data_IF_783179282107
#
_entry.id   IF_783179282107
#
_cell.length_a   1.000
_cell.length_b   1.000
_cell.length_c   1.000
_cell.angle_alpha   90.00
_cell.angle_beta   90.00
_cell.angle_gamma   90.00
#
_symmetry.space_group_name_H-M   'P 1'
#
loop_
_entity.id
_entity.type
_entity.pdbx_description
1 polymer ?
#
# COMPACT_ATOMS: atom_id res chain seq x y z
N UNK A 1 42.72 -26.05 9.94
CA UNK A 1 44.22 -26.81 9.65
C UNK A 1 43.51 -27.60 8.72
N UNK A 2 43.54 -27.35 7.78
CA UNK A 2 43.48 -27.58 6.19
C UNK A 2 44.46 -28.57 6.03
N UNK A 3 44.05 -30.08 5.77
CA UNK A 3 45.20 -30.85 4.61
C UNK A 3 44.61 -31.18 3.50
N UNK A 4 45.18 -30.88 2.35
CA UNK A 4 44.70 -31.19 1.17
C UNK A 4 45.71 -32.35 0.77
N UNK A 5 45.75 -32.99 -0.24
CA UNK A 5 46.48 -34.02 -0.37
C UNK A 5 46.59 -33.80 -2.26
N UNK A 6 48.18 -34.19 -2.68
CA UNK A 6 48.82 -34.18 -3.77
C UNK A 6 48.12 -34.88 -4.80
N UNK A 7 47.65 -35.40 -6.06
CA UNK A 7 48.85 -34.20 -7.20
C UNK A 7 49.62 -35.87 -7.52
N UNK A 8 49.18 -36.11 -8.87
CA UNK A 8 50.30 -36.62 -10.00
C UNK A 8 49.60 -37.18 -11.00
N UNK A 9 50.47 -36.88 -12.36
CA UNK A 9 51.62 -36.78 -13.12
C UNK A 9 51.21 -36.74 -14.46
N UNK A 10 51.89 -35.38 -15.63
CA UNK A 10 52.04 -35.63 -16.48
C UNK A 10 52.78 -36.18 -17.48
N UNK A 11 52.65 -36.51 -19.05
CA UNK A 11 53.06 -35.31 -20.05
C UNK A 11 52.48 -35.10 -21.31
N UNK A 12 52.14 -34.20 -21.88
CA UNK A 12 53.53 -33.03 -22.48
C UNK A 12 54.31 -33.84 -24.15
N UNK A 13 53.82 -32.83 -25.19
CA UNK A 13 54.03 -32.94 -26.66
C UNK A 13 53.98 -32.03 -27.64
N UNK A 14 54.60 -31.26 -28.25
CA UNK A 14 54.02 -30.08 -28.60
C UNK A 14 55.03 -30.12 -30.08
N UNK A 15 54.66 -28.70 -30.71
CA UNK A 15 54.06 -28.75 -32.37
C UNK A 15 55.43 -28.93 -33.79
N UNK A 16 54.41 -28.97 -34.82
CA UNK A 16 55.15 -28.38 -36.16
C UNK A 16 54.02 -27.85 -37.26
N UNK A 17 54.89 -26.13 -37.47
CA UNK A 17 54.26 -25.40 -38.55
C UNK A 17 54.22 -25.78 -39.92
N UNK A 18 53.41 -24.59 -40.09
CA UNK A 18 53.01 -23.54 -41.89
C UNK A 18 53.12 -24.28 -42.96
N UNK A 19 52.17 -23.87 -43.41
CA UNK A 19 52.14 -23.68 -44.78
C UNK A 19 51.20 -22.27 -45.57
N UNK A 20 51.91 -21.26 -45.70
CA UNK A 20 51.12 -20.39 -46.40
C UNK A 20 51.24 -20.73 -47.92
N UNK A 21 50.08 -20.43 -49.07
CA UNK A 21 49.84 -19.70 -50.12
C UNK A 21 48.63 -19.59 -50.69
N UNK A 22 47.42 -18.63 -50.81
CA UNK A 22 47.16 -18.21 -52.22
C UNK A 22 46.56 -18.80 -53.29
N UNK A 23 45.25 -18.45 -53.28
CA UNK A 23 44.78 -17.98 -54.35
C UNK A 23 43.28 -17.02 -54.37
N UNK A 24 43.56 -16.80 -55.08
CA UNK A 24 42.45 -15.35 -55.27
C UNK A 24 41.17 -15.70 -55.99
N UNK A 25 40.00 -14.85 -56.08
CA UNK A 25 38.90 -14.74 -56.84
C UNK A 25 37.80 -15.83 -57.28
N UNK A 26 36.67 -15.35 -56.82
CA UNK A 26 35.49 -15.69 -57.49
C UNK A 26 34.52 -14.62 -56.87
N UNK A 27 33.63 -14.17 -57.70
CA UNK A 27 32.62 -12.90 -57.26
C UNK A 27 31.53 -13.66 -56.87
N UNK A 28 30.89 -13.40 -55.67
CA UNK A 28 28.85 -12.69 -55.62
C UNK A 28 28.62 -13.10 -56.42
N UNK A 29 27.48 -14.09 -56.45
CA UNK A 29 26.06 -13.84 -55.86
C UNK A 29 24.98 -14.37 -55.11
N UNK A 30 23.98 -13.61 -54.88
CA UNK A 30 22.61 -13.65 -54.30
C UNK A 30 22.36 -14.24 -53.09
N UNK A 31 22.88 -13.02 -51.71
CA UNK A 31 21.90 -12.89 -50.80
C UNK A 31 20.34 -12.30 -50.74
N UNK A 32 19.66 -13.21 -50.76
CA UNK A 32 18.46 -12.87 -51.28
C UNK A 32 17.56 -14.42 -50.27
N UNK A 33 17.61 -14.79 -49.19
CA UNK A 33 16.89 -15.18 -48.45
C UNK A 33 16.24 -14.47 -47.64
N UNK A 34 14.99 -13.66 -48.67
CA UNK A 34 13.54 -12.51 -48.01
C UNK A 34 13.50 -13.08 -46.78
N UNK A 35 13.81 -12.98 -45.76
CA UNK A 35 12.54 -13.26 -44.37
C UNK A 35 10.98 -12.92 -44.91
N UNK A 36 10.69 -13.62 -44.67
CA UNK A 36 9.04 -13.52 -44.43
C UNK A 36 8.74 -12.79 -43.48
N UNK A 37 8.73 -11.63 -43.46
CA UNK A 37 7.69 -11.32 -42.04
C UNK A 37 6.25 -11.97 -42.00
N UNK A 38 6.52 -12.74 -41.37
CA UNK A 38 4.89 -13.42 -40.70
C UNK A 38 4.33 -12.39 -40.36
N UNK A 39 3.50 -11.68 -40.97
CA UNK A 39 2.55 -10.35 -40.25
C UNK A 39 1.79 -11.45 -39.00
N UNK A 40 1.17 -10.37 -37.91
CA UNK A 40 1.44 -11.61 -36.59
C UNK A 40 -0.23 -11.89 -37.32
N UNK A 41 -0.71 -12.94 -37.84
CA UNK A 41 -2.20 -13.57 -37.57
C UNK A 41 -2.76 -12.97 -36.75
N UNK A 42 -4.01 -12.16 -37.24
CA UNK A 42 -5.01 -11.42 -36.53
C UNK A 42 -5.66 -12.80 -36.20
N UNK A 43 -5.63 -12.60 -34.77
CA UNK A 43 -6.33 -14.00 -33.74
C UNK A 43 -7.93 -13.22 -34.41
N UNK A 44 -8.69 -14.71 -34.93
CA UNK A 44 -10.38 -14.47 -35.09
C UNK A 44 -10.84 -13.64 -34.14
N UNK A 45 -11.52 -13.05 -34.32
CA UNK A 45 -12.65 -12.26 -33.64
C UNK A 45 -13.64 -13.65 -32.87
N UNK A 46 -12.89 -13.88 -31.82
CA UNK A 46 -14.20 -14.79 -31.13
C UNK A 46 -15.16 -13.95 -30.66
N UNK A 47 -16.49 -14.45 -30.71
CA UNK A 47 -17.66 -13.60 -30.31
C UNK A 47 -17.61 -13.76 -28.67
N UNK A 48 -17.11 -14.18 -27.77
CA UNK A 48 -16.17 -14.55 -26.35
C UNK A 48 -15.35 -13.72 -25.90
N UNK A 49 -15.07 -12.93 -26.83
CA UNK A 49 -13.99 -11.98 -26.32
C UNK A 49 -14.25 -11.20 -24.88
N UNK A 50 -15.49 -10.78 -24.66
CA UNK A 50 -15.63 -9.52 -23.62
C UNK A 50 -15.11 -10.22 -22.85
N UNK A 51 -15.74 -11.71 -22.51
CA UNK A 51 -15.39 -12.58 -21.23
C UNK A 51 -13.76 -12.92 -20.80
N UNK A 52 -13.44 -13.63 -22.22
CA UNK A 52 -11.66 -13.99 -22.13
C UNK A 52 -10.97 -12.37 -21.29
N UNK A 53 -11.59 -11.54 -21.93
CA UNK A 53 -10.79 -10.29 -21.29
C UNK A 53 -11.20 -9.61 -20.15
N UNK A 54 -12.25 -9.96 -19.87
CA UNK A 54 -12.48 -9.73 -18.13
C UNK A 54 -11.25 -11.21 -17.24
N UNK A 55 -12.28 -12.34 -18.14
CA UNK A 55 -11.21 -13.10 -17.11
C UNK A 55 -9.51 -12.98 -16.88
N UNK A 56 -8.96 -12.24 -18.31
CA UNK A 56 -7.77 -12.11 -18.37
C UNK A 56 -7.35 -11.19 -17.40
N UNK A 57 -8.31 -9.30 -17.41
CA UNK A 57 -7.93 -8.85 -16.47
C UNK A 57 -7.79 -9.25 -15.06
N UNK A 58 -9.01 -9.61 -14.71
CA UNK A 58 -9.18 -10.56 -13.40
C UNK A 58 -8.19 -11.09 -12.44
N UNK A 59 -7.56 -12.39 -13.77
CA UNK A 59 -6.62 -13.22 -12.98
C UNK A 59 -4.62 -13.15 -13.57
N UNK A 60 -5.04 -11.79 -14.34
CA UNK A 60 -3.92 -11.72 -15.17
C UNK A 60 -2.87 -10.40 -14.28
N UNK A 61 -1.46 -10.55 -13.61
CA UNK A 61 -1.38 -9.88 -12.77
C UNK A 61 -0.32 -8.60 -13.79
N UNK A 62 -0.46 -8.62 -15.05
CA UNK A 62 0.25 -7.94 -15.88
C UNK A 62 -1.04 -6.27 -16.03
N UNK A 63 -2.16 -6.99 -16.21
CA UNK A 63 -2.83 -5.93 -15.44
C UNK A 63 -3.89 -5.56 -15.01
N UNK A 64 -2.95 -5.90 -13.80
CA UNK A 64 -3.39 -5.60 -12.07
C UNK A 64 -3.67 -3.74 -11.93
N UNK A 65 -2.22 -3.04 -12.33
CA UNK A 65 -2.68 -0.95 -12.61
C UNK A 65 -3.66 -0.51 -13.06
N UNK A 66 -4.12 -1.48 -14.02
CA UNK A 66 -5.54 -1.25 -15.30
C UNK A 66 -6.51 -1.66 -14.28
N UNK A 67 -6.95 -2.62 -13.68
CA UNK A 67 -7.75 -2.58 -12.48
C UNK A 67 -8.16 -1.76 -11.67
N UNK A 68 -6.81 -2.18 -10.80
CA UNK A 68 -6.69 -0.91 -9.94
C UNK A 68 -6.85 0.36 -10.25
N UNK A 69 -6.57 0.98 -11.25
CA UNK A 69 -6.94 2.31 -12.48
C UNK A 69 -8.57 2.14 -12.41
N UNK A 70 -9.27 1.27 -12.62
CA UNK A 70 -10.39 1.37 -13.74
C UNK A 70 -11.16 1.52 -11.80
N UNK A 71 -11.20 0.68 -10.96
CA UNK A 71 -11.80 0.64 -9.66
C UNK A 71 -11.20 1.47 -8.90
N UNK A 72 -10.31 2.38 -8.75
CA UNK A 72 -10.09 3.50 -7.88
C UNK A 72 -10.97 4.67 -8.58
N UNK A 73 -11.11 4.64 -9.78
CA UNK A 73 -12.27 5.82 -10.33
C UNK A 73 -13.18 5.54 -10.14
N UNK A 74 -14.10 4.08 -10.19
CA UNK A 74 -15.46 4.11 -9.56
C UNK A 74 -15.62 4.14 -8.51
N UNK A 75 -14.47 3.78 -7.71
CA UNK A 75 -14.82 4.32 -5.93
C UNK A 75 -14.79 5.65 -5.94
N UNK A 76 -14.42 6.87 -6.51
CA UNK A 76 -14.61 7.98 -6.76
C UNK A 76 -16.01 8.05 -6.74
N UNK A 77 -16.51 8.08 -7.48
CA UNK A 77 -17.77 8.17 -8.35
C UNK A 77 -19.08 7.47 -7.21
N UNK A 78 -18.47 6.18 -7.22
CA UNK A 78 -19.25 5.68 -5.79
C UNK A 78 -19.53 6.76 -4.73
N UNK A 79 -18.23 7.17 -4.21
CA UNK A 79 -18.50 8.14 -2.92
C UNK A 79 -18.92 9.32 -3.06
N UNK A 80 -18.79 9.67 -3.95
CA UNK A 80 -19.77 10.92 -4.49
C UNK A 80 -20.95 10.75 -4.36
N UNK A 81 -21.72 9.76 -5.24
CA UNK A 81 -23.24 9.32 -4.82
C UNK A 81 -23.56 9.04 -3.71
N UNK A 82 -22.57 8.50 -2.59
CA UNK A 82 -23.40 8.21 -1.35
C UNK A 82 -23.07 9.20 -0.75
N UNK A 83 -22.52 10.43 -0.92
CA UNK A 83 -22.46 11.63 -0.02
C UNK A 83 -23.55 12.69 -0.14
N UNK A 84 -24.15 12.29 -1.41
CA UNK A 84 -24.92 12.85 -2.26
C UNK A 84 -26.32 12.10 -2.05
N UNK A 85 -26.41 11.14 -2.26
CA UNK A 85 -28.14 9.78 -1.81
C UNK A 85 -28.08 9.45 -0.65
N UNK A 86 -27.11 9.42 0.40
CA UNK A 86 -27.20 8.61 1.69
C UNK A 86 -26.99 9.61 2.59
N UNK A 87 -28.05 9.68 3.31
CA UNK A 87 -27.89 10.78 4.85
C UNK A 87 -26.69 10.36 5.59
N UNK A 88 -26.07 11.50 6.00
CA UNK A 88 -25.12 11.38 7.41
C UNK A 88 -26.04 10.75 8.78
N UNK A 89 -25.23 9.78 9.05
CA UNK A 89 -25.36 9.53 10.34
C UNK A 89 -24.38 10.09 11.34
N UNK A 90 -24.95 10.35 12.20
CA UNK A 90 -23.78 10.66 13.60
C UNK A 90 -24.29 9.71 14.55
N UNK A 91 -22.90 9.66 15.12
CA UNK A 91 -22.53 8.40 16.11
C UNK A 91 -21.61 9.16 16.77
N UNK A 92 -20.45 9.48 16.59
CA UNK A 92 -19.32 9.84 17.60
C UNK A 92 -18.43 10.98 17.09
N UNK A 93 -19.29 11.34 16.07
CA UNK A 93 -18.70 13.09 15.46
C UNK A 93 -19.11 14.28 16.31
N UNK A 94 -20.16 14.50 16.99
CA UNK A 94 -20.30 15.69 18.08
C UNK A 94 -19.20 15.68 19.00
N UNK A 95 -19.57 13.82 19.34
CA UNK A 95 -18.15 13.77 20.72
C UNK A 95 -17.45 14.24 20.06
N UNK A 96 -16.51 13.61 19.31
CA UNK A 96 -15.28 14.16 18.31
C UNK A 96 -14.83 15.56 18.94
N UNK A 97 -15.85 16.05 18.42
CA UNK A 97 -15.65 17.91 18.33
C UNK A 97 -15.70 18.77 19.57
N UNK A 98 -16.69 17.97 20.49
CA UNK A 98 -17.11 18.21 21.39
C UNK A 98 -15.39 17.57 23.08
N UNK A 99 -15.21 17.22 22.80
CA UNK A 99 -13.86 16.86 23.17
C UNK A 99 -12.41 17.22 23.08
N UNK A 100 -12.48 17.47 21.74
CA UNK A 100 -11.33 18.67 21.52
C UNK A 100 -11.76 20.04 21.81
N UNK A 101 -12.38 20.26 21.93
CA UNK A 101 -13.35 21.81 22.01
C UNK A 101 -13.02 22.25 23.30
N UNK A 102 -13.17 20.61 24.44
CA UNK A 102 -12.74 20.75 25.57
C UNK A 102 -10.91 21.65 25.27
N UNK A 103 -10.10 20.61 24.88
CA UNK A 103 -8.60 20.64 24.69
C UNK A 103 -8.05 21.82 23.85
N UNK A 104 -8.94 22.37 22.85
CA UNK A 104 -8.91 24.08 22.97
C UNK A 104 -9.42 25.14 23.19
N UNK A 105 -9.71 25.21 24.55
CA UNK A 105 -9.96 25.89 25.40
C UNK A 105 -9.12 25.76 26.41
N UNK A 106 -7.93 25.05 26.89
CA UNK A 106 -7.13 24.64 27.27
C UNK A 106 -7.31 24.30 28.45
N UNK A 107 -8.09 22.90 28.41
CA UNK A 107 -8.19 21.85 28.66
C UNK A 107 -6.92 20.65 28.67
N UNK A 108 -6.00 20.54 29.85
CA UNK A 108 -5.24 19.29 29.64
C UNK A 108 -5.08 18.50 30.14
N UNK A 109 -5.88 18.15 30.67
CA UNK A 109 -6.13 17.03 32.27
C UNK A 109 -7.52 16.03 31.09
N UNK A 110 -6.76 15.10 30.85
CA UNK A 110 -7.62 13.96 29.96
C UNK A 110 -8.56 13.02 30.87
N UNK A 111 -8.90 13.16 32.09
CA UNK A 111 -10.21 13.24 32.83
C UNK A 111 -10.86 13.98 32.79
N UNK A 112 -10.73 14.72 32.60
CA UNK A 112 -12.24 16.72 31.89
C UNK A 112 -12.36 16.37 30.82
N UNK A 113 -11.01 15.74 29.97
CA UNK A 113 -11.88 15.76 28.25
C UNK A 113 -13.22 15.16 28.25
N UNK A 114 -14.34 15.62 27.78
CA UNK A 114 -15.50 14.55 28.00
C UNK A 114 -16.21 15.13 26.65
N UNK A 115 -17.05 13.96 26.07
CA UNK A 115 -18.48 14.49 24.90
C UNK A 115 -19.43 13.59 25.61
N UNK A 116 -20.22 13.85 24.69
CA UNK A 116 -21.94 13.19 25.17
C UNK A 116 -21.78 11.84 24.90
N UNK A 117 -20.82 10.97 24.96
CA UNK A 117 -20.46 9.81 24.69
C UNK A 117 -19.71 8.83 25.82
N UNK A 118 -19.02 9.93 26.14
CA UNK A 118 -17.90 10.11 27.75
C UNK A 118 -16.78 10.57 27.46
N UNK A 119 -15.80 10.13 28.45
CA UNK A 119 -14.72 10.52 28.37
C UNK A 119 -13.84 9.88 27.23
N UNK A 120 -12.75 10.82 27.09
CA UNK A 120 -11.93 11.22 25.72
C UNK A 120 -11.11 9.56 26.21
N UNK A 121 -11.27 8.63 25.22
CA UNK A 121 -10.24 7.44 25.78
C UNK A 121 -9.22 7.27 24.49
N UNK A 122 -9.10 8.42 23.23
CA UNK A 122 -8.35 8.14 22.37
C UNK A 122 -6.49 8.63 22.98
N UNK A 123 -5.86 8.31 22.18
CA UNK A 123 -4.60 9.07 22.49
C UNK A 123 -4.00 10.69 22.20
N UNK A 124 -3.23 11.23 22.26
CA UNK A 124 -2.65 12.64 22.11
C UNK A 124 -2.94 12.56 20.32
N UNK A 125 -2.46 11.75 19.87
CA UNK A 125 -2.58 11.87 18.40
C UNK A 125 -3.97 12.09 17.48
N UNK A 126 -4.81 11.43 18.41
CA UNK A 126 -6.55 11.64 18.12
C UNK A 126 -6.84 13.43 18.44
N UNK A 127 -6.35 13.66 19.43
CA UNK A 127 -6.73 15.26 19.79
C UNK A 127 -6.24 16.05 18.52
N UNK A 128 -4.90 16.21 18.46
CA UNK A 128 -4.76 17.18 17.51
C UNK A 128 -4.89 16.63 16.10
N UNK A 129 -4.90 15.46 15.44
CA UNK A 129 -5.71 15.32 14.21
C UNK A 129 -7.03 16.06 14.09
N UNK A 130 -7.74 15.82 15.10
CA UNK A 130 -9.19 16.21 15.44
C UNK A 130 -9.40 18.10 15.71
N UNK A 131 -7.95 18.37 16.32
CA UNK A 131 -8.33 20.00 16.49
C UNK A 131 -7.85 20.22 15.08
N UNK A 132 -7.24 20.05 14.29
CA UNK A 132 -6.78 20.44 13.19
C UNK A 132 -8.11 20.64 12.20
N UNK A 133 -9.18 19.17 12.62
CA UNK A 133 -10.06 18.96 11.17
C UNK A 133 -11.23 19.92 12.28
N UNK A 134 -11.28 20.33 13.52
CA UNK A 134 -12.50 21.41 14.37
C UNK A 134 -12.54 22.27 13.27
N UNK A 135 -10.96 23.11 13.18
CA UNK A 135 -10.92 24.23 12.75
C UNK A 135 -11.37 24.24 10.95
N UNK A 136 -10.87 23.38 10.46
CA UNK A 136 -11.14 22.67 9.16
C UNK A 136 -12.71 23.24 8.61
N UNK A 137 -13.56 22.39 9.18
CA UNK A 137 -15.01 21.85 8.97
C UNK A 137 -16.09 23.28 9.91
N UNK A 138 -15.88 24.11 10.03
CA UNK A 138 -16.21 25.25 10.68
C UNK A 138 -16.89 24.82 12.50
N UNK A 139 -16.32 24.38 13.18
CA UNK A 139 -15.93 23.57 14.36
C UNK A 139 -16.74 22.71 14.59
N UNK A 140 -17.08 21.42 13.47
CA UNK A 140 -17.80 20.55 13.95
C UNK A 140 -19.02 20.89 12.98
N UNK A 141 -19.49 21.88 12.55
CA UNK A 141 -20.79 22.17 12.05
C UNK A 141 -21.05 21.85 10.69
N UNK A 142 -19.63 21.56 9.81
CA UNK A 142 -20.16 21.46 8.29
C UNK A 142 -19.68 20.27 7.91
N UNK A 143 -20.83 19.23 7.95
CA UNK A 143 -20.51 18.33 7.78
C UNK A 143 -19.70 17.94 6.37
N UNK A 144 -20.56 18.35 5.69
CA UNK A 144 -20.25 18.14 4.14
C UNK A 144 -18.70 18.55 3.91
N UNK A 145 -18.16 19.26 4.47
CA UNK A 145 -16.54 19.59 4.08
C UNK A 145 -16.46 18.36 5.06
N UNK A 146 -16.52 17.59 5.89
CA UNK A 146 -16.04 16.81 6.43
C UNK A 146 -15.99 15.34 5.45
N UNK A 147 -17.33 14.90 5.42
CA UNK A 147 -17.23 14.06 4.16
C UNK A 147 -16.65 13.91 3.06
N UNK A 148 -16.27 15.20 2.41
CA UNK A 148 -15.21 15.19 1.39
C UNK A 148 -13.57 14.71 2.03
N UNK A 149 -13.72 15.32 3.45
CA UNK A 149 -12.13 15.26 3.85
C UNK A 149 -12.10 13.73 3.89
N UNK A 150 -12.88 13.43 4.43
CA UNK A 150 -13.23 11.90 4.78
C UNK A 150 -13.05 11.02 3.43
N UNK A 151 -13.84 11.21 2.76
CA UNK A 151 -13.72 10.54 1.24
C UNK A 151 -12.17 10.94 0.75
N UNK A 152 -11.35 11.63 0.82
CA UNK A 152 -10.11 11.99 0.84
C UNK A 152 -9.14 10.85 1.01
N UNK A 153 -9.16 10.51 2.49
CA UNK A 153 -8.73 9.67 3.70
C UNK A 153 -9.24 8.40 2.78
N UNK A 154 -10.19 7.69 2.68
CA UNK A 154 -10.95 6.42 2.22
C UNK A 154 -9.89 6.16 0.77
N UNK A 155 -10.09 7.41 -0.29
CA UNK A 155 -9.28 6.91 -1.43
C UNK A 155 -7.56 6.96 -1.17
N UNK A 156 -7.27 7.41 -0.39
CA UNK A 156 -5.28 7.52 0.45
C UNK A 156 -5.67 6.20 1.11
N UNK A 157 -6.01 5.49 1.40
CA UNK A 157 -6.42 4.36 1.96
C UNK A 157 -6.16 3.25 1.25
N UNK A 158 -7.38 3.60 -0.01
CA UNK A 158 -7.66 2.43 -1.15
C UNK A 158 -6.06 2.57 -1.87
N UNK A 159 -5.65 3.46 -2.14
CA UNK A 159 -4.42 3.44 -3.11
C UNK A 159 -2.81 3.21 -2.21
N UNK A 160 -2.94 3.00 -0.68
CA UNK A 160 -2.06 2.34 -0.50
C UNK A 160 -1.97 0.88 -0.60
N UNK A 161 -3.38 0.20 0.17
CA UNK A 161 -3.71 -1.10 -0.34
C UNK A 161 -3.83 -1.89 -1.07
N UNK A 162 -4.06 -0.59 -2.54
CA UNK A 162 -3.94 -1.35 -4.02
C UNK A 162 -2.32 -1.31 -3.99
N UNK A 163 -1.32 -0.46 -3.10
CA UNK A 163 0.37 -0.74 -3.83
C UNK A 163 0.73 -2.18 -2.85
N UNK A 164 0.26 -1.92 -1.42
CA UNK A 164 0.49 -3.31 -0.85
C UNK A 164 0.38 -4.50 -1.69
N UNK A 165 -1.18 -4.41 -2.27
CA UNK A 165 -1.20 -5.79 -3.11
C UNK A 165 -0.63 -5.96 -4.50
N UNK A 166 -0.10 -4.44 -4.85
CA UNK A 166 0.81 -4.93 -6.20
C UNK A 166 2.19 -5.22 -5.75
N UNK A 167 2.50 -5.66 -4.68
CA UNK A 167 3.87 -6.23 -4.32
C UNK A 167 3.58 -7.43 -3.92
N UNK A 168 2.55 -8.22 -3.97
CA UNK A 168 2.23 -9.43 -3.74
C UNK A 168 1.86 -10.03 -5.15
N UNK A 169 2.65 -10.82 -5.90
CA UNK A 169 2.28 -11.68 -6.66
C UNK A 169 1.31 -12.94 -7.26
N UNK A 170 1.14 -13.15 -5.70
CA UNK A 170 0.77 -14.67 -5.61
C UNK A 170 -1.21 -14.55 -5.31
N UNK A 171 -1.52 -13.08 -5.05
CA UNK A 171 -2.80 -12.64 -4.77
C UNK A 171 -3.14 -12.54 -6.47
N UNK A 172 -4.31 -13.22 -6.60
CA UNK A 172 -5.06 -12.84 -8.08
C UNK A 172 -5.78 -11.30 -8.01
N UNK A 173 -5.49 -11.01 -9.86
CA UNK A 173 -6.27 -9.39 -9.12
C UNK A 173 -7.50 -9.12 -8.78
N UNK A 174 -8.38 -9.76 -8.74
CA UNK A 174 -10.05 -9.88 -8.72
C UNK A 174 -10.01 -9.62 -7.40
N UNK A 175 -8.86 -9.84 -6.57
CA UNK A 175 -9.09 -9.76 -4.93
C UNK A 175 -9.70 -7.86 -4.66
N UNK A 176 -8.96 -7.42 -5.64
CA UNK A 176 -9.13 -5.86 -5.33
C UNK A 176 -10.88 -5.48 -5.80
N UNK A 177 -11.58 -6.20 -6.01
CA UNK A 177 -12.74 -5.68 -6.69
C UNK A 177 -13.84 -6.00 -4.99
N UNK A 178 -13.16 -7.03 -4.35
CA UNK A 178 -13.64 -7.56 -3.20
C UNK A 178 -13.26 -6.42 -1.88
N UNK A 179 -12.21 -5.82 -2.40
CA UNK A 179 -12.05 -4.64 -0.96
C UNK A 179 -12.49 -3.46 -1.97
N UNK A 180 -12.89 -2.97 -2.82
CA UNK A 180 -13.69 -2.22 -2.84
C UNK A 180 -15.20 -2.45 -2.66
N UNK A 181 -15.79 -3.52 -2.70
CA UNK A 181 -17.52 -3.70 -2.89
C UNK A 181 -17.91 -3.94 -1.16
N UNK A 182 -17.02 -3.46 -0.36
CA UNK A 182 -17.37 -3.41 1.26
C UNK A 182 -18.38 -2.11 1.64
N UNK A 183 -19.23 -2.29 1.78
CA UNK A 183 -20.42 -1.28 2.04
C UNK A 183 -19.91 -1.11 3.74
N UNK A 184 -19.86 -1.58 4.08
CA UNK A 184 -18.95 -1.39 5.92
C UNK A 184 -17.83 -0.18 5.87
N UNK A 185 -16.99 -0.06 4.67
CA UNK A 185 -15.93 0.58 4.85
C UNK A 185 -16.61 2.23 4.33
N UNK A 186 -17.24 1.91 3.27
CA UNK A 186 -17.82 3.33 3.19
C UNK A 186 -18.66 4.26 3.84
N UNK A 187 -19.54 3.56 4.79
CA UNK A 187 -20.41 3.61 6.02
C UNK A 187 -19.45 3.91 6.81
N UNK A 188 -18.37 3.61 7.10
CA UNK A 188 -17.05 4.05 8.47
C UNK A 188 -16.16 5.41 7.66
N UNK A 189 -15.99 5.49 6.94
CA UNK A 189 -15.12 6.53 6.55
C UNK A 189 -16.57 7.77 6.36
N UNK A 190 -16.93 7.50 5.06
CA UNK A 190 -18.12 8.75 4.38
C UNK A 190 -19.41 9.07 5.50
N UNK A 191 -19.95 8.07 5.97
CA UNK A 191 -21.24 8.16 6.51
C UNK A 191 -21.41 8.41 8.42
N UNK A 192 -20.25 8.26 8.99
CA UNK A 192 -20.02 7.84 9.94
C UNK A 192 -18.73 9.19 10.87
N UNK A 193 -17.93 9.21 9.97
CA UNK A 193 -16.50 10.08 10.05
C UNK A 193 -15.93 9.51 11.44
N UNK A 194 -15.40 7.81 11.52
CA UNK A 194 -15.11 7.48 12.55
C UNK A 194 -13.77 7.79 12.62
N UNK A 195 -12.84 7.64 13.98
CA UNK A 195 -11.47 8.19 13.77
C UNK A 195 -10.72 7.03 13.13
N UNK A 196 -11.34 5.31 13.32
CA UNK A 196 -10.36 4.52 12.76
C UNK A 196 -9.83 4.57 11.57
N UNK A 197 -10.24 5.27 10.57
CA UNK A 197 -9.77 6.03 8.96
C UNK A 197 -7.97 6.15 9.02
N UNK A 198 -8.34 7.37 10.09
CA UNK A 198 -7.23 8.17 10.26
C UNK A 198 -5.79 7.16 10.76
N UNK A 199 -6.30 6.37 11.78
CA UNK A 199 -5.36 5.28 12.37
C UNK A 199 -4.87 4.47 11.52
N UNK A 200 -5.95 4.17 10.59
CA UNK A 200 -5.76 2.74 9.40
C UNK A 200 -4.87 3.40 8.20
N UNK A 201 -4.51 4.95 7.85
CA UNK A 201 -4.11 5.24 6.85
C UNK A 201 -2.62 4.95 7.60
N UNK A 202 -2.28 5.81 8.59
CA UNK A 202 -1.16 5.42 8.61
C UNK A 202 -0.24 4.09 9.32
N UNK A 203 -1.55 3.18 9.75
CA UNK A 203 -1.20 1.67 9.74
C UNK A 203 -0.48 0.74 8.35
N UNK A 204 -1.42 1.34 7.12
CA UNK A 204 -1.16 0.46 5.90
C UNK A 204 -0.21 1.59 5.54
N UNK A 205 0.15 2.67 5.37
CA UNK A 205 1.51 3.49 5.35
C UNK A 205 2.71 3.11 6.02
N UNK A 206 2.86 2.43 7.44
CA UNK A 206 3.76 1.75 7.87
C UNK A 206 4.02 0.28 6.94
N UNK A 207 2.90 -0.50 6.75
CA UNK A 207 3.17 -1.99 6.23
C UNK A 207 3.76 -1.83 4.96
N UNK A 208 3.47 -0.81 3.63
CA UNK A 208 4.12 -0.31 2.67
C UNK A 208 5.44 0.26 3.10
N UNK A 209 5.97 1.19 3.69
CA UNK A 209 6.99 1.75 3.88
C UNK A 209 7.83 -0.14 4.24
N UNK A 210 7.32 -0.93 5.44
CA UNK A 210 8.12 -2.14 5.78
C UNK A 210 8.60 -2.82 4.69
N UNK A 211 7.38 -3.28 3.92
CA UNK A 211 7.85 -3.72 2.67
C UNK A 211 8.63 -3.07 1.22
N UNK A 212 8.89 -1.64 1.26
CA UNK A 212 9.93 -1.45 0.85
C UNK A 212 11.38 -1.27 1.71
N UNK A 213 11.32 -1.78 2.30
CA UNK A 213 12.42 -2.42 3.91
C UNK A 213 12.73 -1.12 3.89
N UNK A 214 12.08 0.23 4.49
CA UNK A 214 12.22 1.26 5.49
C UNK A 214 11.83 1.50 6.56
N UNK A 215 12.87 0.75 7.82
CA UNK A 215 12.08 -0.19 8.83
C UNK A 215 12.11 1.73 9.67
N UNK A 216 12.97 2.21 9.66
CA UNK A 216 12.30 3.80 10.43
C UNK A 216 11.09 4.17 9.91
N UNK A 217 10.97 4.46 9.21
CA UNK A 217 9.87 5.31 8.47
C UNK A 217 8.69 4.53 9.14
N UNK A 218 8.64 3.11 8.65
CA UNK A 218 7.42 2.10 9.16
C UNK A 218 7.27 2.10 11.07
N UNK A 219 8.58 2.26 11.28
CA UNK A 219 8.21 2.34 12.93
C UNK A 219 7.91 4.20 13.38
N UNK A 220 8.03 4.78 12.81
CA UNK A 220 7.52 6.08 13.09
C UNK A 220 6.07 5.95 12.61
N UNK A 221 5.54 5.42 11.42
CA UNK A 221 4.38 5.50 10.51
C UNK A 221 3.19 4.90 11.79
N UNK A 222 4.13 3.41 12.10
CA UNK A 222 3.09 3.01 13.65
C UNK A 222 3.03 3.54 14.65
N UNK A 223 4.27 4.07 15.22
CA UNK A 223 3.76 4.82 15.68
C UNK A 223 2.94 6.44 16.13
N UNK A 224 3.06 6.65 14.90
CA UNK A 224 1.66 7.55 14.89
C UNK A 224 0.12 6.98 14.58
N UNK A 225 0.64 5.79 14.00
CA UNK A 225 -1.29 5.24 13.98
C UNK A 225 -1.40 5.07 15.59
N UNK A 226 -0.54 4.30 16.40
CA UNK A 226 -0.74 4.20 17.81
C UNK A 226 -1.21 5.42 18.50
N UNK A 227 -0.60 6.73 18.63
CA UNK A 227 -1.15 7.84 19.25
C UNK A 227 -1.99 7.90 18.65
N UNK A 228 -3.05 7.77 17.29
CA UNK A 228 -4.14 7.82 17.05
C UNK A 228 -5.28 7.09 17.89
N UNK A 229 -5.28 5.72 17.95
CA UNK A 229 -6.28 4.80 18.50
C UNK A 229 -5.37 3.50 19.12
N UNK A 230 -5.21 3.34 20.38
CA UNK A 230 -4.70 2.45 20.72
C UNK A 230 -4.89 0.58 20.25
N UNK A 231 -6.30 0.48 19.64
CA UNK A 231 -6.21 -0.68 18.92
C UNK A 231 -5.08 -1.24 18.31
N UNK A 232 -4.29 -0.52 17.27
CA UNK A 232 -3.17 -0.71 16.94
C UNK A 232 -2.13 -1.45 17.41
N UNK A 233 -2.13 -1.54 19.10
CA UNK A 233 -1.18 -1.97 19.79
C UNK A 233 -1.60 -3.95 19.47
N UNK A 234 -2.70 -3.95 18.65
CA UNK A 234 -2.97 -5.17 18.63
C UNK A 234 -2.29 -6.13 17.35
N UNK A 235 -1.64 -5.06 16.34
CA UNK A 235 -0.83 -5.56 15.70
C UNK A 235 0.91 -5.73 16.07
N UNK A 236 0.98 -4.89 16.92
CA UNK A 236 2.66 -4.69 17.98
C UNK A 236 3.19 -6.10 17.55
N UNK A 237 2.69 -7.23 18.16
CA UNK A 237 3.01 -8.57 18.03
C UNK A 237 3.89 -8.99 16.82
N UNK A 238 2.94 -8.97 15.95
CA UNK A 238 3.81 -9.03 14.12
C UNK A 238 4.63 -8.72 14.22
N UNK A 239 4.14 -6.78 14.55
CA UNK A 239 5.00 -5.94 14.06
C UNK A 239 6.36 -5.93 14.23
N UNK A 240 6.38 -6.44 15.78
CA UNK A 240 7.90 -6.49 16.51
C UNK A 240 8.67 -8.03 15.90
N UNK A 241 7.94 -9.17 16.06
CA UNK A 241 8.67 -10.01 15.56
C UNK A 241 9.41 -10.15 13.94
N UNK A 242 8.36 -9.01 13.15
CA UNK A 242 9.18 -8.47 11.81
C UNK A 242 10.21 -8.12 11.46
N UNK A 243 10.24 -7.09 12.55
CA UNK A 243 11.25 -6.35 12.86
C UNK A 243 12.36 -6.88 13.43
N UNK A 244 12.26 -7.68 14.51
CA UNK A 244 13.35 -9.05 15.10
C UNK A 244 14.10 -9.45 13.61
N UNK A 245 13.24 -10.54 13.12
CA UNK A 245 13.49 -10.99 12.42
C UNK A 245 14.48 -10.43 10.71
N UNK A 246 13.84 -8.86 11.27
CA UNK A 246 14.53 -8.72 9.42
C UNK A 246 16.12 -7.97 10.21
N UNK A 247 16.03 -6.98 11.44
CA UNK A 247 16.82 -6.20 11.95
C UNK A 247 17.97 -6.98 12.95
N UNK A 248 17.32 -8.12 13.17
CA UNK A 248 18.09 -8.69 14.90
C UNK A 248 18.00 -7.62 15.65
N UNK A 249 18.35 -8.01 17.25
CA UNK A 249 17.83 -7.78 18.83
C UNK A 249 18.35 -6.15 18.57
N UNK A 250 19.67 -5.74 18.56
CA UNK A 250 20.15 -4.48 18.24
C UNK A 250 19.33 -3.26 17.69
N UNK A 251 19.01 -3.66 16.33
CA UNK A 251 18.04 -2.88 15.51
C UNK A 251 16.74 -2.99 15.84
N UNK A 252 16.19 -3.85 16.65
CA UNK A 252 15.13 -3.97 17.12
C UNK A 252 14.47 -2.89 18.49
N UNK A 253 15.62 -2.77 19.00
CA UNK A 253 15.89 -1.98 20.49
C UNK A 253 15.68 -0.77 19.74
N UNK A 254 16.15 -0.36 18.87
CA UNK A 254 16.59 0.93 18.44
C UNK A 254 15.33 1.35 17.84
N UNK A 255 14.64 0.64 16.78
CA UNK A 255 13.14 1.00 16.22
C UNK A 255 12.32 0.95 17.58
N UNK A 256 12.22 0.30 18.61
CA UNK A 256 11.14 0.19 19.62
C UNK A 256 11.38 2.33 20.38
N UNK A 257 13.01 1.97 20.76
CA UNK A 257 13.05 3.69 21.16
C UNK A 257 12.18 4.79 20.43
N UNK A 258 12.54 4.48 19.12
CA UNK A 258 12.28 5.61 18.40
C UNK A 258 11.22 5.70 18.03
N UNK A 259 10.15 4.78 18.30
CA UNK A 259 8.34 4.12 18.32
C UNK A 259 8.07 5.21 20.24
N UNK A 260 8.97 4.45 20.94
CA UNK A 260 8.52 5.60 22.32
C UNK A 260 8.54 7.16 22.03
N UNK A 261 9.66 7.76 21.32
CA UNK A 261 10.04 8.87 21.44
C UNK A 261 8.88 9.81 20.42
N UNK A 262 8.47 8.96 19.59
CA UNK A 262 7.34 10.14 19.08
C UNK A 262 5.82 9.50 19.98
N UNK A 263 5.84 9.18 20.47
CA UNK A 263 4.50 8.67 21.49
C UNK A 263 5.23 10.37 22.64
#
# INVERSE_FOLDING_TARGET
>A
MAVNRRAQQQPVGAPVTSKLSEDSSRSSSDSSRFTEHQKPNAVPLSPFRPIELVFELLNNHAHFWKLAGLLFLAEIFLNIIIIKKIPYTEIDWIAYMQEVSGYLKGETDYMNLRGDTGPLVYPAGFVYIYSALYYLVDMGKNISRGQWIFMGLYLLTLGIVFTIYSKDQTTPPYVLVLVCMSRRLHSIYVLRLFNDPVAMVFLYAAILAFLYKRWTLSSILFSLALSVKMSILLFFPAFGFLIWQTQGVVGTIVQLIIMVLVQ
#
